data_IF_979104312516
#
_entry.id   IF_979104312516
#
_cell.length_a   1.000
_cell.length_b   1.000
_cell.length_c   1.000
_cell.angle_alpha   90.00
_cell.angle_beta   90.00
_cell.angle_gamma   90.00
#
_symmetry.space_group_name_H-M   'P 1'
#
loop_
_entity.id
_entity.type
_entity.pdbx_description
1 polymer ?
#
# COMPACT_ATOMS: atom_id res chain seq x y z
N UNK A 1 11.42 5.39 5.82
CA UNK A 1 10.96 4.70 6.92
C UNK A 1 9.34 4.37 7.01
N UNK A 2 9.07 3.69 7.25
CA UNK A 2 8.19 2.91 7.14
C UNK A 2 7.26 3.27 8.65
N UNK A 3 5.66 4.28 8.31
CA UNK A 3 5.12 4.46 9.64
C UNK A 3 4.39 2.95 10.27
N UNK A 4 4.44 1.89 9.25
CA UNK A 4 3.48 0.94 10.01
C UNK A 4 4.99 -0.03 10.80
N UNK A 5 5.87 -0.07 10.16
CA UNK A 5 6.93 -1.33 11.01
C UNK A 5 8.38 -0.95 10.92
N UNK A 6 8.06 0.05 10.73
CA UNK A 6 9.92 0.66 11.13
C UNK A 6 10.61 0.56 10.17
N UNK A 7 10.55 -0.25 9.63
CA UNK A 7 11.37 -0.56 7.91
C UNK A 7 11.85 0.46 7.67
N UNK A 8 13.14 0.55 7.40
CA UNK A 8 13.54 1.90 6.23
C UNK A 8 13.12 0.83 4.94
N UNK A 9 13.17 1.57 3.36
CA UNK A 9 12.85 1.27 2.59
C UNK A 9 13.13 2.28 1.60
N UNK A 10 13.46 2.21 0.23
CA UNK A 10 13.15 3.08 -0.80
C UNK A 10 11.71 3.30 -1.21
N UNK A 11 11.74 4.46 -1.42
CA UNK A 11 10.13 4.65 -2.09
C UNK A 11 10.17 4.59 -3.45
N UNK A 12 10.57 3.91 -4.59
CA UNK A 12 10.14 3.41 -5.63
C UNK A 12 8.65 3.82 -6.03
N UNK A 13 7.46 3.38 -5.54
CA UNK A 13 6.80 2.90 -5.96
C UNK A 13 5.58 4.83 -5.28
N UNK A 14 6.34 5.75 -4.81
CA UNK A 14 5.60 6.96 -4.49
C UNK A 14 4.43 6.97 -3.86
N UNK A 15 4.30 5.60 -2.66
CA UNK A 15 3.53 5.40 -1.98
C UNK A 15 3.70 5.58 -0.48
N UNK A 16 2.68 5.91 0.58
CA UNK A 16 3.10 6.40 2.15
C UNK A 16 3.49 4.98 2.77
N UNK A 17 3.35 3.58 2.37
CA UNK A 17 4.01 2.49 3.03
C UNK A 17 5.20 1.64 2.14
N UNK A 18 5.83 0.91 2.82
CA UNK A 18 6.74 -0.31 2.14
C UNK A 18 6.17 -0.99 1.65
N UNK A 19 7.03 -2.13 0.86
CA UNK A 19 6.53 -2.80 0.12
C UNK A 19 5.57 -4.05 0.65
N UNK A 20 6.33 -4.31 1.80
CA UNK A 20 6.03 -5.60 2.47
C UNK A 20 4.38 -5.30 3.26
N UNK A 21 4.26 -3.93 3.79
CA UNK A 21 3.34 -3.43 4.32
C UNK A 21 2.10 -3.22 3.03
N UNK A 22 2.32 -2.99 1.56
CA UNK A 22 2.03 -2.39 0.71
C UNK A 22 0.99 -4.13 0.33
N UNK A 23 1.44 -5.40 0.55
CA UNK A 23 1.16 -6.72 0.21
C UNK A 23 0.28 -7.14 1.14
N UNK A 24 0.49 -6.49 2.12
CA UNK A 24 -1.01 -6.86 3.36
C UNK A 24 -2.19 -5.60 2.73
N UNK A 25 -1.89 -4.60 2.34
CA UNK A 25 -2.94 -3.75 2.52
C UNK A 25 -4.20 -4.02 0.95
N UNK A 26 -2.76 -4.94 -0.14
CA UNK A 26 -3.45 -5.58 -0.91
C UNK A 26 -4.39 -6.51 -0.71
N UNK A 27 -4.24 -7.13 -0.05
CA UNK A 27 -4.89 -8.35 0.19
C UNK A 27 -5.86 -7.67 1.15
N UNK A 28 -6.23 -6.40 1.89
CA UNK A 28 -6.97 -6.08 2.47
C UNK A 28 -8.25 -5.52 1.38
N UNK A 29 -7.77 -4.70 0.21
CA UNK A 29 -8.21 -4.29 -0.62
C UNK A 29 -9.24 -5.19 -1.49
N UNK A 30 -8.59 -6.14 -1.64
CA UNK A 30 -9.36 -7.51 -2.25
C UNK A 30 -10.47 -7.74 -2.00
N UNK A 31 -10.48 -7.87 -0.17
CA UNK A 31 -11.97 -8.08 0.56
C UNK A 31 -12.40 -7.09 0.42
N UNK A 32 -12.29 -6.07 0.02
CA UNK A 32 -13.29 -4.95 -0.19
C UNK A 32 -13.50 -3.74 1.18
N UNK A 33 -11.37 -3.94 2.03
CA UNK A 33 -11.19 -3.00 3.00
C UNK A 33 -10.13 -2.32 2.58
N UNK A 34 -10.64 -0.76 2.36
CA UNK A 34 -9.72 0.36 1.80
C UNK A 34 -8.44 0.47 3.00
N UNK A 35 -7.72 1.03 2.25
CA UNK A 35 -6.23 1.37 3.49
C UNK A 35 -7.05 2.74 3.98
N UNK A 36 -6.09 2.92 5.09
CA UNK A 36 -6.10 4.23 5.53
C UNK A 36 -5.56 5.25 5.28
N UNK A 37 -4.27 4.81 4.27
CA UNK A 37 -3.63 5.91 3.11
C UNK A 37 -4.38 5.90 1.89
N UNK A 38 -4.52 7.56 1.21
CA UNK A 38 -5.30 7.75 0.28
C UNK A 38 -4.63 7.57 -0.98
N UNK A 39 -3.43 7.41 -0.97
CA UNK A 39 -2.24 7.63 -2.02
C UNK A 39 -2.26 6.03 -1.90
N UNK A 40 -2.49 4.62 -0.95
CA UNK A 40 -2.25 3.43 -1.30
C UNK A 40 -3.49 2.96 -2.05
N UNK A 41 -4.64 3.60 -1.18
CA UNK A 41 -6.14 3.13 -2.23
C UNK A 41 -6.26 3.58 -4.15
N UNK A 42 -5.46 4.33 -3.77
CA UNK A 42 -5.45 5.10 -5.88
C UNK A 42 -4.31 4.58 -6.50
N UNK A 43 -3.29 3.64 -5.45
CA UNK A 43 -2.23 3.02 -6.21
C UNK A 43 -2.66 1.39 -6.53
N UNK A 44 -3.59 1.00 -5.49
CA UNK A 44 -4.07 -0.31 -5.50
C UNK A 44 -5.15 -0.32 -7.00
N UNK A 45 -6.21 0.87 -6.78
CA UNK A 45 -7.37 1.39 -7.45
C UNK A 45 -6.87 1.36 -9.19
N UNK A 46 -5.47 1.78 -9.02
CA UNK A 46 -5.02 1.71 -10.67
C UNK A 46 -4.42 -0.01 -10.97
N UNK A 47 -3.72 -0.14 -10.30
CA UNK A 47 -2.78 -1.99 -10.13
C UNK A 47 -4.00 -2.96 -10.32
N UNK A 48 -5.23 -2.88 -9.50
CA UNK A 48 -6.22 -4.28 -9.29
C UNK A 48 -7.37 -3.84 -10.82
N UNK A 49 -7.05 -3.03 -11.89
CA UNK A 49 -8.23 -2.69 -12.65
C UNK A 49 -8.15 -3.87 -14.18
N UNK A 50 -6.78 -4.41 -14.11
CA UNK A 50 -6.69 -5.49 -14.75
C UNK A 50 -6.85 -7.02 -14.89
#
# INVERSE_FOLDING_TARGET
MCLECDKEFENKLNVAICPECLEVEKKKYENGIPSKYKTVNIYLQEKCKT
#
